data_IF_488516850517
#
_entry.id   IF_488516850517
#
_cell.length_a   1.000
_cell.length_b   1.000
_cell.length_c   1.000
_cell.angle_alpha   90.00
_cell.angle_beta   90.00
_cell.angle_gamma   90.00
#
_symmetry.space_group_name_H-M   'P 1'
#
loop_
_entity.id
_entity.type
_entity.pdbx_description
1 polymer ?
#
# COMPACT_ATOMS: atom_id res chain seq x y z
N UNK A 1 56.09 14.00 -28.68
CA UNK A 1 55.21 13.52 -29.39
C UNK A 1 54.68 12.41 -28.72
N UNK A 2 53.20 12.83 -28.62
CA UNK A 2 52.39 11.53 -27.94
C UNK A 2 52.17 10.30 -28.70
N UNK A 3 51.43 9.07 -27.73
CA UNK A 3 51.00 8.10 -28.67
C UNK A 3 49.47 8.23 -27.88
N UNK A 4 48.85 8.74 -29.70
CA UNK A 4 47.29 8.50 -29.36
C UNK A 4 46.58 6.93 -29.45
N UNK A 5 45.74 7.14 -28.04
CA UNK A 5 45.02 5.77 -27.81
C UNK A 5 43.61 6.03 -28.55
N UNK A 6 43.49 4.92 -29.54
CA UNK A 6 42.59 4.74 -30.40
C UNK A 6 41.66 3.40 -29.71
N UNK A 7 40.24 3.99 -28.66
CA UNK A 7 39.27 3.49 -27.83
C UNK A 7 38.61 2.77 -29.66
N UNK A 8 38.17 1.72 -29.62
CA UNK A 8 37.40 0.84 -30.45
C UNK A 8 36.29 0.72 -29.89
N UNK A 9 35.05 1.56 -30.45
CA UNK A 9 33.66 1.26 -30.40
C UNK A 9 33.23 0.04 -31.27
N UNK A 10 32.72 -1.04 -30.12
CA UNK A 10 31.89 -2.09 -31.14
C UNK A 10 30.18 -1.69 -31.16
N UNK A 11 30.18 -1.18 -32.02
CA UNK A 11 28.43 -1.35 -32.47
C UNK A 11 28.21 -2.59 -33.18
N UNK A 12 27.40 -3.35 -32.08
CA UNK A 12 26.43 -4.23 -32.64
C UNK A 12 24.87 -3.96 -33.20
N UNK A 13 24.99 -4.65 -34.42
CA UNK A 13 23.89 -4.35 -35.66
C UNK A 13 23.30 -5.48 -35.05
N UNK A 14 22.24 -5.40 -34.44
CA UNK A 14 20.67 -6.80 -34.25
C UNK A 14 20.15 -6.39 -35.53
N UNK A 15 20.31 -7.59 -36.73
CA UNK A 15 19.37 -7.57 -37.34
C UNK A 15 17.56 -7.86 -37.40
N UNK A 16 16.86 -7.12 -38.12
CA UNK A 16 15.47 -7.76 -38.28
C UNK A 16 15.19 -8.87 -38.62
N UNK A 17 14.69 -10.16 -38.17
CA UNK A 17 14.12 -10.96 -39.37
C UNK A 17 12.29 -10.87 -39.47
N UNK A 18 11.79 -10.71 -39.86
CA UNK A 18 10.45 -10.55 -40.04
C UNK A 18 10.66 -11.84 -40.76
N UNK A 19 9.79 -12.78 -40.15
CA UNK A 19 8.79 -14.43 -40.78
C UNK A 19 7.40 -13.95 -40.70
N UNK A 20 7.06 -13.82 -42.52
CA UNK A 20 5.32 -13.87 -42.46
C UNK A 20 5.20 -14.91 -42.13
N UNK A 21 4.24 -15.68 -41.28
CA UNK A 21 3.75 -16.92 -41.21
C UNK A 21 1.79 -16.70 -41.69
N UNK A 22 1.43 -16.95 -43.34
CA UNK A 22 0.20 -17.12 -43.74
C UNK A 22 -0.16 -18.79 -43.37
N UNK A 23 -1.56 -18.21 -42.72
CA UNK A 23 -2.00 -19.81 -41.87
C UNK A 23 -3.81 -19.56 -42.97
N UNK A 24 -3.99 -20.57 -43.37
CA UNK A 24 -5.45 -20.59 -44.22
C UNK A 24 -6.43 -21.23 -42.94
N UNK A 25 -7.50 -20.55 -43.20
CA UNK A 25 -8.45 -21.07 -42.11
C UNK A 25 -9.47 -21.77 -43.34
N UNK A 26 -9.78 -23.33 -42.25
CA UNK A 26 -10.62 -24.41 -42.55
C UNK A 26 -11.52 -24.07 -41.50
N UNK A 27 -12.52 -23.82 -41.51
CA UNK A 27 -14.13 -23.63 -40.77
C UNK A 27 -14.81 -25.60 -40.79
N UNK A 28 -14.43 -25.72 -40.02
CA UNK A 28 -15.38 -27.28 -39.61
C UNK A 28 -16.05 -26.95 -38.02
N UNK A 29 -17.63 -26.68 -38.44
CA UNK A 29 -18.33 -26.59 -37.07
C UNK A 29 -18.14 -27.58 -36.25
N UNK A 30 -17.71 -27.58 -35.31
CA UNK A 30 -18.50 -28.45 -33.69
C UNK A 30 -19.14 -27.99 -32.44
N UNK A 31 -19.85 -28.69 -32.17
CA UNK A 31 -21.30 -28.33 -31.27
C UNK A 31 -20.68 -28.14 -30.16
N UNK A 32 -21.36 -26.78 -29.05
CA UNK A 32 -21.06 -26.16 -28.46
C UNK A 32 -21.67 -27.72 -27.00
N UNK A 33 -20.86 -28.69 -26.29
CA UNK A 33 -21.41 -29.25 -25.10
C UNK A 33 -20.55 -27.96 -24.06
N UNK A 34 -21.77 -28.13 -22.92
CA UNK A 34 -21.10 -27.15 -21.66
C UNK A 34 -20.74 -28.03 -20.79
N UNK A 35 -18.73 -27.65 -20.96
CA UNK A 35 -18.27 -27.87 -19.74
C UNK A 35 -18.53 -26.97 -18.94
N UNK A 36 -18.95 -26.98 -17.80
CA UNK A 36 -18.57 -25.82 -16.47
C UNK A 36 -17.25 -26.21 -15.87
N UNK A 37 -16.28 -25.72 -16.16
CA UNK A 37 -14.84 -25.22 -15.89
C UNK A 37 -15.66 -24.48 -14.83
N UNK A 38 -15.18 -24.58 -13.89
CA UNK A 38 -14.90 -24.19 -12.32
C UNK A 38 -14.00 -23.30 -12.40
N UNK A 39 -13.76 -22.09 -12.95
CA UNK A 39 -12.61 -21.36 -12.82
C UNK A 39 -12.52 -21.31 -11.72
N UNK A 40 -11.49 -21.80 -10.83
CA UNK A 40 -10.89 -21.84 -9.49
C UNK A 40 -10.80 -20.05 -9.22
N UNK A 41 -11.62 -19.34 -8.97
CA UNK A 41 -11.47 -18.23 -8.46
C UNK A 41 -10.56 -17.98 -7.49
N UNK A 42 -9.38 -17.04 -8.15
CA UNK A 42 -8.17 -16.78 -7.26
C UNK A 42 -9.42 -15.71 -6.42
N UNK A 43 -9.45 -15.70 -5.08
CA UNK A 43 -10.53 -15.26 -4.09
C UNK A 43 -10.60 -13.65 -4.11
N UNK A 44 -9.84 -12.72 -4.65
CA UNK A 44 -9.74 -11.38 -4.52
C UNK A 44 -9.55 -10.86 -5.50
N UNK A 45 -10.74 -10.83 -6.97
CA UNK A 45 -10.22 -9.55 -7.77
C UNK A 45 -11.19 -8.75 -7.33
N UNK A 46 -11.43 -7.79 -6.63
CA UNK A 46 -11.86 -6.71 -5.94
C UNK A 46 -11.73 -5.18 -7.07
N UNK A 47 -11.06 -5.79 -7.87
CA UNK A 47 -10.57 -4.46 -9.01
C UNK A 47 -9.75 -3.04 -8.87
N UNK A 48 -9.41 -3.46 -7.27
CA UNK A 48 -8.61 -2.61 -6.72
C UNK A 48 -7.08 -2.73 -6.43
N UNK A 49 -6.31 -1.55 -6.38
CA UNK A 49 -4.54 -2.09 -6.28
C UNK A 49 -4.09 -2.61 -7.54
N UNK A 50 -4.67 -2.18 -8.13
CA UNK A 50 -3.80 -2.34 -10.01
C UNK A 50 -2.72 -1.76 -9.82
N UNK A 51 -1.99 -1.15 -8.79
CA UNK A 51 -0.54 -0.20 -8.66
C UNK A 51 -0.88 0.38 -7.05
N UNK A 52 0.28 -0.28 -6.84
CA UNK A 52 0.57 0.59 -5.27
C UNK A 52 -0.08 1.68 -4.95
N UNK A 53 -0.63 1.51 -3.51
CA UNK A 53 -1.71 2.22 -3.21
C UNK A 53 -0.54 3.69 -2.51
N UNK A 54 -1.22 5.12 -2.74
CA UNK A 54 -0.57 6.46 -2.46
C UNK A 54 -1.58 7.02 -1.83
N UNK A 55 -0.80 7.25 -0.74
CA UNK A 55 -1.62 8.38 0.20
C UNK A 55 -0.99 9.34 1.30
N UNK A 56 -1.60 8.89 2.65
CA UNK A 56 -0.98 9.52 3.80
C UNK A 56 -2.03 8.25 5.15
N UNK A 57 -1.01 8.47 5.80
CA UNK A 57 -1.24 8.12 6.77
C UNK A 57 -1.20 8.52 8.01
N UNK A 58 -1.86 8.65 9.41
CA UNK A 58 -1.97 9.48 10.36
C UNK A 58 -0.59 8.99 11.47
N UNK A 59 -0.29 8.38 11.47
CA UNK A 59 0.24 7.19 12.67
C UNK A 59 1.87 7.59 13.07
N UNK A 60 2.50 7.53 12.00
CA UNK A 60 4.12 7.89 12.30
C UNK A 60 4.73 9.25 12.58
N UNK A 61 3.65 9.95 12.30
CA UNK A 61 3.71 11.47 13.26
C UNK A 61 2.68 11.72 14.25
N UNK A 62 1.52 11.43 14.38
CA UNK A 62 0.32 12.29 14.81
C UNK A 62 -0.23 10.82 16.11
N UNK A 63 0.34 9.96 15.77
CA UNK A 63 -0.43 8.57 17.20
C UNK A 63 -1.18 8.80 17.05
N UNK A 64 -1.67 8.56 18.24
CA UNK A 64 -3.22 9.09 18.88
C UNK A 64 -3.99 10.38 18.60
N UNK A 65 -2.29 11.28 18.27
CA UNK A 65 -3.17 13.02 18.96
C UNK A 65 -4.08 12.80 17.35
N UNK A 66 -5.04 12.36 16.94
CA UNK A 66 -6.10 12.45 16.20
C UNK A 66 -7.09 13.35 16.12
N UNK A 67 -7.63 14.23 15.15
CA UNK A 67 -8.66 14.65 15.06
C UNK A 67 -9.49 14.78 13.78
N UNK A 68 -10.92 15.45 13.74
CA UNK A 68 -11.65 16.23 12.56
C UNK A 68 -10.83 16.89 11.60
N UNK A 69 -10.59 18.12 12.73
CA UNK A 69 -10.01 18.98 12.01
C UNK A 69 -8.76 18.67 11.53
N UNK A 70 -7.80 17.85 12.05
CA UNK A 70 -6.42 17.85 11.82
C UNK A 70 -6.75 16.61 10.18
N UNK A 71 -7.66 16.35 10.46
CA UNK A 71 -7.92 15.24 9.11
C UNK A 71 -8.45 16.09 7.92
N UNK A 72 -9.13 17.01 8.07
CA UNK A 72 -9.81 17.94 7.08
C UNK A 72 -8.67 19.20 6.26
N UNK A 73 -8.10 19.24 7.73
CA UNK A 73 -6.76 20.14 6.99
C UNK A 73 -5.81 19.62 6.20
N UNK A 74 -5.76 18.44 6.64
CA UNK A 74 -4.53 17.04 5.55
C UNK A 74 -5.48 16.99 4.63
N UNK A 75 -5.99 16.53 4.41
CA UNK A 75 -6.93 16.64 3.07
C UNK A 75 -6.79 17.80 1.95
N UNK A 76 -7.30 18.93 2.94
CA UNK A 76 -6.78 20.22 2.32
C UNK A 76 -5.68 20.30 1.92
N UNK A 77 -4.33 20.42 2.65
CA UNK A 77 -2.95 20.23 2.23
C UNK A 77 -2.14 19.34 1.19
N UNK A 78 -2.94 17.89 1.16
CA UNK A 78 -2.64 17.28 0.06
C UNK A 78 -3.41 17.81 -1.58
N UNK A 79 -4.55 18.59 -1.30
CA UNK A 79 -5.16 18.98 -2.51
C UNK A 79 -4.21 20.79 -2.89
N UNK A 80 -3.74 21.27 -2.49
CA UNK A 80 -3.23 22.44 -2.28
C UNK A 80 -1.56 22.61 -2.25
N UNK A 81 -0.88 21.57 -2.06
CA UNK A 81 0.17 21.36 -2.40
C UNK A 81 0.39 20.32 -3.52
N UNK A 82 -0.79 19.81 -4.52
CA UNK A 82 -0.21 19.45 -5.48
C UNK A 82 0.43 17.88 -5.59
N UNK A 83 0.11 17.24 -3.94
CA UNK A 83 0.34 15.57 -3.90
C UNK A 83 -1.05 14.96 -4.28
N UNK A 84 -1.76 15.22 -4.45
CA UNK A 84 -3.18 14.08 -4.73
C UNK A 84 -3.07 14.76 -6.60
N UNK A 85 -2.43 15.76 -6.80
CA UNK A 85 -2.25 15.75 -8.21
C UNK A 85 -1.08 14.81 -9.11
N UNK A 86 -0.34 14.11 -8.23
CA UNK A 86 0.47 13.42 -8.20
C UNK A 86 0.53 12.02 -7.73
N UNK A 87 -0.48 11.64 -6.92
CA UNK A 87 -1.10 10.04 -7.12
C UNK A 87 -1.70 9.68 -5.75
N UNK A 88 -1.28 11.34 -4.67
CA UNK A 88 -1.26 10.74 -3.38
C UNK A 88 -3.18 11.20 -2.89
N UNK A 89 -3.94 9.54 -3.22
CA UNK A 89 -5.37 9.77 -3.08
C UNK A 89 -6.15 9.63 -1.68
N UNK A 90 -5.26 8.81 -1.12
CA UNK A 90 -5.51 8.07 0.63
C UNK A 90 -5.63 8.84 1.27
N UNK A 91 -6.46 9.04 2.51
CA UNK A 91 -6.45 9.91 3.47
C UNK A 91 -6.31 9.55 4.74
N UNK A 92 -5.93 8.22 5.29
CA UNK A 92 -6.01 7.07 6.26
C UNK A 92 -5.81 7.46 8.19
N UNK A 93 -6.77 7.50 7.86
CA UNK A 93 -6.98 7.34 9.62
C UNK A 93 -6.29 6.12 10.42
N UNK A 94 -5.52 6.22 11.23
CA UNK A 94 -4.75 5.11 12.25
C UNK A 94 -5.84 4.78 13.17
N UNK A 95 -4.93 4.46 14.26
CA UNK A 95 -6.15 3.81 15.07
C UNK A 95 -6.39 4.94 16.67
N UNK A 96 -7.14 4.90 17.38
CA UNK A 96 -7.73 5.83 18.22
C UNK A 96 -8.74 6.61 17.85
N UNK A 97 -9.40 6.47 16.56
CA UNK A 97 -10.55 7.38 15.98
C UNK A 97 -11.82 6.90 16.93
N UNK A 98 -11.81 5.88 17.23
CA UNK A 98 -13.22 5.32 18.03
C UNK A 98 -13.75 5.32 19.44
N UNK A 99 -14.72 5.59 19.93
CA UNK A 99 -15.23 5.22 21.42
C UNK A 99 -14.11 3.95 21.90
N UNK A 100 -14.21 4.00 23.39
CA UNK A 100 -13.50 2.60 23.61
C UNK A 100 -14.26 1.49 23.82
N UNK A 101 -15.84 1.75 23.96
CA UNK A 101 -16.78 0.96 23.85
C UNK A 101 -17.96 0.95 22.38
N UNK A 102 -18.31 -0.42 22.07
CA UNK A 102 -19.53 -0.38 21.17
C UNK A 102 -20.68 0.46 21.55
N UNK A 103 -21.74 0.74 20.89
CA UNK A 103 -22.66 1.15 21.22
C UNK A 103 -23.60 -0.38 21.66
N UNK A 104 -24.93 0.48 22.29
CA UNK A 104 -26.04 -0.92 22.54
C UNK A 104 -26.69 -1.77 20.96
N UNK A 105 -26.16 -1.59 20.39
CA UNK A 105 -26.45 -2.06 19.13
C UNK A 105 -24.96 -2.94 18.61
N UNK A 106 -23.98 -2.94 19.49
CA UNK A 106 -22.85 -3.79 19.41
C UNK A 106 -21.77 -2.78 18.13
N UNK A 107 -22.21 -1.55 17.73
CA UNK A 107 -21.52 -1.13 16.13
C UNK A 107 -20.24 0.06 16.86
N UNK A 108 -19.65 -0.22 16.35
CA UNK A 108 -17.94 1.10 16.99
C UNK A 108 -18.72 1.82 16.66
N UNK A 109 -18.60 2.81 17.20
CA UNK A 109 -18.98 4.80 17.76
C UNK A 109 -17.66 5.62 17.34
N UNK A 110 -17.61 6.50 16.50
CA UNK A 110 -16.58 7.19 15.94
C UNK A 110 -16.26 8.25 17.52
N UNK A 111 -15.36 8.69 17.70
CA UNK A 111 -14.93 9.24 19.17
C UNK A 111 -15.32 10.36 18.75
N UNK A 112 -16.67 11.01 19.95
CA UNK A 112 -17.04 12.33 19.85
C UNK A 112 -16.34 13.63 20.15
N UNK A 113 -15.70 13.65 21.12
CA UNK A 113 -14.67 14.18 21.65
C UNK A 113 -13.54 14.56 20.55
N UNK A 114 -13.23 14.13 19.34
CA UNK A 114 -12.15 14.42 18.20
C UNK A 114 -12.62 14.36 16.75
N UNK A 115 -13.87 13.59 17.11
CA UNK A 115 -14.65 13.35 15.80
C UNK A 115 -15.94 13.49 15.66
N UNK A 116 -16.36 14.73 16.13
CA UNK A 116 -17.64 15.34 16.38
C UNK A 116 -18.78 14.98 15.79
N UNK A 117 -18.47 15.21 14.08
CA UNK A 117 -19.13 14.87 12.80
C UNK A 117 -19.63 13.19 12.55
N UNK A 118 -19.08 12.68 13.39
CA UNK A 118 -19.08 11.31 12.44
C UNK A 118 -18.03 10.87 11.34
N UNK A 119 -17.37 9.97 11.30
CA UNK A 119 -16.75 9.33 10.05
C UNK A 119 -17.45 9.62 8.76
N UNK A 120 -18.63 9.52 8.81
CA UNK A 120 -19.41 10.05 7.54
C UNK A 120 -19.48 10.86 6.54
N UNK A 121 -19.60 12.20 7.99
CA UNK A 121 -19.35 13.47 7.24
C UNK A 121 -17.65 13.67 7.05
N UNK A 122 -16.81 13.06 7.66
CA UNK A 122 -15.48 13.09 7.31
C UNK A 122 -15.17 12.33 6.06
N UNK A 123 -15.92 11.24 5.61
CA UNK A 123 -15.44 10.78 4.43
C UNK A 123 -16.38 11.41 3.41
N UNK A 124 -17.40 12.30 3.19
CA UNK A 124 -18.05 13.02 2.48
C UNK A 124 -17.19 14.30 2.64
N UNK A 125 -16.55 15.24 3.11
CA UNK A 125 -15.82 16.08 3.01
C UNK A 125 -14.50 15.61 2.29
N UNK A 126 -13.75 14.62 2.72
CA UNK A 126 -12.64 13.88 2.27
C UNK A 126 -13.07 13.79 0.47
N UNK A 127 -13.94 13.24 0.44
CA UNK A 127 -14.73 12.82 -1.19
C UNK A 127 -14.75 14.16 -2.21
N UNK A 128 -15.26 14.85 -1.04
CA UNK A 128 -15.85 16.17 -2.01
C UNK A 128 -14.73 16.82 -2.43
N UNK A 129 -12.97 16.40 -1.62
CA UNK A 129 -11.67 16.91 -2.51
C UNK A 129 -11.17 15.77 -3.47
N UNK A 130 -12.13 15.55 -3.82
CA UNK A 130 -11.54 14.20 -5.00
C UNK A 130 -10.45 12.94 -4.26
N UNK A 131 -10.46 12.96 -2.87
CA UNK A 131 -9.68 11.79 -2.53
C UNK A 131 -10.76 10.54 -1.78
N UNK A 132 -9.95 9.79 -1.37
CA UNK A 132 -10.62 8.67 -0.45
C UNK A 132 -9.88 8.55 0.98
N UNK A 133 -10.96 8.16 1.63
CA UNK A 133 -10.88 7.90 3.37
C UNK A 133 -10.42 6.45 3.12
N UNK A 134 -9.41 6.42 4.30
CA UNK A 134 -9.12 4.87 4.91
C UNK A 134 -9.83 4.78 6.34
N UNK A 135 -9.72 4.07 6.78
CA UNK A 135 -9.95 3.63 8.71
C UNK A 135 -8.97 2.36 9.35
N UNK A 136 -9.25 2.18 10.09
CA UNK A 136 -8.23 1.31 10.75
C UNK A 136 -9.29 0.74 11.47
N UNK A 137 -9.01 -0.91 11.89
CA UNK A 137 -9.58 -1.47 12.81
C UNK A 137 -8.50 -2.66 13.10
N UNK A 138 -8.47 -4.10 14.24
CA UNK A 138 -8.25 -4.76 14.42
C UNK A 138 -8.55 -6.26 14.34
N UNK A 139 -7.69 -7.20 13.73
CA UNK A 139 -8.26 -8.71 14.22
C UNK A 139 -8.35 -9.47 15.30
N UNK A 140 -8.42 -8.54 15.97
CA UNK A 140 -8.45 -8.87 17.55
C UNK A 140 -9.91 -8.40 18.52
N UNK A 141 -9.88 -8.45 19.75
CA UNK A 141 -11.16 -7.66 20.41
C UNK A 141 -10.75 -6.40 20.55
N UNK A 142 -9.37 -6.00 20.80
CA UNK A 142 -9.49 -4.46 20.74
C UNK A 142 -8.21 -3.94 19.98
N UNK A 143 -7.72 -2.37 19.65
CA UNK A 143 -6.88 -2.49 18.69
C UNK A 143 -5.88 -1.85 19.31
N UNK A 144 -4.24 -2.31 18.94
CA UNK A 144 -2.96 -2.29 19.75
C UNK A 144 -3.16 -0.96 20.18
N UNK A 145 -3.72 -0.05 20.42
CA UNK A 145 -3.60 1.19 21.45
C UNK A 145 -4.47 0.49 22.40
N UNK A 146 -5.40 0.19 22.40
CA UNK A 146 -6.68 -0.67 23.68
C UNK A 146 -6.96 0.36 23.51
N UNK A 147 -7.29 1.68 22.98
CA UNK A 147 -8.33 2.94 23.19
C UNK A 147 -9.71 2.51 22.57
N UNK A 148 -9.75 1.41 21.78
CA UNK A 148 -11.04 1.33 21.08
C UNK A 148 -11.09 -0.42 20.67
N UNK A 149 -12.56 -0.92 20.20
CA UNK A 149 -12.61 -2.27 19.78
C UNK A 149 -11.99 -2.61 18.27
N UNK A 150 -11.50 -3.55 18.63
CA UNK A 150 -11.24 -4.26 17.31
C UNK A 150 -11.97 -4.64 16.96
N UNK A 151 -12.28 -5.56 15.55
CA UNK A 151 -13.72 -6.19 14.49
C UNK A 151 -13.70 -7.59 14.95
N UNK A 152 -12.67 -8.56 15.62
CA UNK A 152 -12.54 -10.00 15.55
C UNK A 152 -14.16 -10.44 16.29
N UNK A 153 -14.97 -11.31 15.20
CA UNK A 153 -16.41 -11.55 15.80
C UNK A 153 -17.41 -10.73 15.22
N UNK A 154 -17.16 -9.45 14.98
CA UNK A 154 -17.83 -8.36 14.56
C UNK A 154 -17.87 -7.66 13.03
N UNK A 155 -17.15 -8.75 12.07
CA UNK A 155 -16.88 -8.26 10.91
C UNK A 155 -17.63 -7.64 9.67
N UNK A 156 -18.89 -8.53 9.70
CA UNK A 156 -19.46 -8.30 8.88
C UNK A 156 -20.76 -7.35 9.12
N UNK A 157 -20.88 -7.02 10.81
CA UNK A 157 -20.96 -5.50 11.00
C UNK A 157 -20.44 -4.18 10.66
N UNK A 158 -19.07 -4.59 11.39
CA UNK A 158 -18.30 -3.35 10.67
C UNK A 158 -18.05 -2.52 9.63
N UNK A 159 -17.83 -4.01 8.40
CA UNK A 159 -17.47 -3.64 7.39
C UNK A 159 -19.25 -3.31 6.61
N UNK A 160 -20.15 -3.25 7.00
CA UNK A 160 -21.11 -2.81 6.57
C UNK A 160 -21.14 -1.41 7.35
N UNK A 161 -20.96 -1.09 8.36
CA UNK A 161 -20.84 0.46 9.03
C UNK A 161 -19.54 1.00 8.30
N UNK A 162 -18.54 0.55 7.76
CA UNK A 162 -17.65 1.03 6.89
C UNK A 162 -17.90 1.55 5.60
N UNK A 163 -18.71 0.66 5.43
CA UNK A 163 -19.34 1.06 3.35
C UNK A 163 -20.55 2.11 3.94
N UNK A 164 -21.32 2.05 4.62
CA UNK A 164 -22.23 2.95 4.86
C UNK A 164 -21.70 4.22 5.20
N UNK A 165 -20.62 4.69 6.21
CA UNK A 165 -19.93 5.70 6.24
C UNK A 165 -19.11 6.17 5.32
N UNK A 166 -19.04 5.10 4.15
CA UNK A 166 -18.34 5.61 2.97
C UNK A 166 -16.55 5.56 2.82
N UNK A 167 -16.07 4.66 3.63
CA UNK A 167 -14.60 4.39 3.65
C UNK A 167 -14.11 3.64 2.36
N UNK A 168 -13.39 3.69 2.09
CA UNK A 168 -12.42 3.36 1.01
C UNK A 168 -11.56 2.29 0.89
N UNK A 169 -11.20 2.40 2.01
CA UNK A 169 -9.57 1.75 2.73
C UNK A 169 -10.06 1.14 4.23
N UNK A 170 -9.49 -0.17 4.40
CA UNK A 170 -9.14 -0.33 5.58
C UNK A 170 -7.92 -1.00 6.00
N UNK A 171 -7.06 -0.32 6.60
CA UNK A 171 -5.65 -1.06 7.48
C UNK A 171 -6.31 -2.03 8.77
N UNK A 172 -6.19 -3.26 8.56
CA UNK A 172 -6.26 -4.31 9.59
C UNK A 172 -5.12 -5.10 10.24
N UNK A 173 -5.52 -4.51 11.62
CA UNK A 173 -4.18 -5.14 12.37
C UNK A 173 -4.07 -6.23 13.34
N UNK A 174 -3.42 -6.81 13.86
CA UNK A 174 -3.37 -8.19 14.29
C UNK A 174 -2.63 -8.07 15.80
N UNK A 175 -3.41 -7.08 16.85
CA UNK A 175 -3.24 -7.25 18.26
C UNK A 175 -4.41 -7.84 18.81
N UNK A 176 -4.20 -8.54 20.29
CA UNK A 176 -5.53 -9.00 21.07
C UNK A 176 -6.32 -10.29 20.24
N UNK A 177 -5.24 -10.88 19.49
CA UNK A 177 -5.74 -11.84 18.78
C UNK A 177 -6.81 -13.29 19.78
N UNK A 178 -7.06 -13.20 21.06
CA UNK A 178 -7.83 -13.71 21.76
C UNK A 178 -7.01 -15.05 21.48
N UNK A 179 -5.86 -15.35 22.37
CA UNK A 179 -5.16 -17.02 22.35
C UNK A 179 -4.78 -17.45 21.29
N UNK A 180 -3.91 -16.51 20.37
CA UNK A 180 -2.69 -17.09 19.56
C UNK A 180 -3.66 -17.67 18.11
N UNK A 181 -5.24 -17.19 17.85
CA UNK A 181 -5.86 -17.58 16.81
C UNK A 181 -4.89 -17.15 14.98
N UNK A 182 -4.21 -17.58 14.58
CA UNK A 182 -3.63 -17.55 13.58
C UNK A 182 -4.32 -16.27 12.21
N UNK A 183 -3.40 -15.58 12.10
CA UNK A 183 -4.00 -14.53 10.98
C UNK A 183 -4.53 -14.86 9.58
N UNK A 184 -4.17 -16.38 9.34
CA UNK A 184 -5.12 -17.28 7.75
C UNK A 184 -6.25 -17.49 8.50
N UNK A 185 -6.68 -17.42 9.83
CA UNK A 185 -8.40 -18.09 10.03
C UNK A 185 -9.06 -16.22 10.24
N UNK A 186 -8.50 -15.61 11.05
CA UNK A 186 -9.07 -14.89 10.92
C UNK A 186 -8.92 -13.22 10.12
N UNK A 187 -8.37 -13.49 9.01
CA UNK A 187 -8.20 -12.11 8.14
C UNK A 187 -9.45 -12.45 7.08
N UNK A 188 -9.24 -13.51 6.41
CA UNK A 188 -10.36 -14.18 5.19
C UNK A 188 -11.92 -13.86 5.97
N UNK A 189 -12.07 -13.74 7.11
CA UNK A 189 -13.44 -13.36 7.36
C UNK A 189 -13.92 -11.71 7.12
N UNK A 190 -12.95 -11.11 7.77
CA UNK A 190 -12.94 -9.42 7.40
C UNK A 190 -12.89 -9.07 5.68
N UNK A 191 -12.08 -10.13 4.76
CA UNK A 191 -12.04 -10.18 3.46
C UNK A 191 -13.44 -10.25 2.87
N UNK A 192 -13.53 -11.16 3.35
CA UNK A 192 -15.33 -11.62 3.10
C UNK A 192 -16.39 -11.03 3.77
N UNK A 193 -16.19 -10.04 4.82
CA UNK A 193 -17.37 -9.10 4.90
C UNK A 193 -17.08 -7.99 3.78
N UNK A 194 -15.87 -7.24 3.85
CA UNK A 194 -15.59 -6.21 2.99
C UNK A 194 -16.41 -6.51 1.84
N UNK A 195 -15.82 -7.51 1.30
CA UNK A 195 -16.44 -8.10 -0.16
C UNK A 195 -18.06 -7.95 -0.26
N UNK A 196 -18.45 -7.86 0.80
CA UNK A 196 -20.03 -8.19 1.11
C UNK A 196 -20.75 -6.93 1.71
N UNK A 197 -19.68 -5.92 1.89
CA UNK A 197 -20.53 -4.60 2.18
C UNK A 197 -21.23 -3.75 1.65
N UNK A 198 -21.04 -3.94 -0.14
CA UNK A 198 -21.68 -3.41 -1.07
C UNK A 198 -21.15 -2.17 -1.31
N UNK A 199 -19.63 -2.23 -1.02
CA UNK A 199 -18.47 -0.79 -1.25
C UNK A 199 -17.73 -1.37 -1.79
N UNK A 200 -16.70 -1.69 -2.76
CA UNK A 200 -15.50 -1.64 -2.97
C UNK A 200 -14.42 -1.02 -1.91
N UNK A 201 -13.84 -1.40 -0.75
CA UNK A 201 -12.81 -1.39 0.33
C UNK A 201 -11.56 -2.10 -0.55
N UNK A 202 -10.01 -1.38 -0.54
CA UNK A 202 -9.20 -1.69 -0.16
C UNK A 202 -8.36 -2.22 0.98
N UNK A 203 -8.07 -3.94 1.05
CA UNK A 203 -8.11 -4.24 1.78
C UNK A 203 -6.31 -4.05 2.43
N UNK A 204 -5.61 -3.85 3.31
CA UNK A 204 -4.39 -3.94 4.07
C UNK A 204 -4.51 -4.16 5.18
N UNK A 205 -3.58 -5.70 4.61
CA UNK A 205 -3.24 -6.67 6.06
C UNK A 205 -2.10 -6.38 7.03
N UNK A 206 -2.24 -6.06 8.14
CA UNK A 206 -1.38 -5.48 8.91
C UNK A 206 -0.99 -6.52 9.97
N UNK A 207 -0.33 -7.47 10.00
CA UNK A 207 0.09 -8.90 10.96
C UNK A 207 1.91 -9.35 10.95
N UNK A 208 2.71 -7.68 10.33
CA UNK A 208 3.88 -7.86 10.75
C UNK A 208 4.63 -8.89 10.45
N UNK A 209 4.09 -9.04 9.21
CA UNK A 209 5.08 -10.98 8.49
C UNK A 209 4.49 -12.12 9.14
N UNK A 210 3.63 -12.00 9.81
CA UNK A 210 3.74 -13.69 10.58
C UNK A 210 2.71 -14.44 10.14
N UNK A 211 3.65 -15.73 10.10
CA UNK A 211 3.54 -16.92 8.71
C UNK A 211 3.11 -16.38 7.34
N UNK A 212 4.08 -15.22 7.20
CA UNK A 212 4.59 -14.81 5.45
C UNK A 212 3.48 -14.87 4.63
N UNK A 213 2.55 -13.37 5.05
CA UNK A 213 1.61 -13.23 4.19
C UNK A 213 1.44 -13.37 2.78
N UNK A 214 2.31 -12.93 2.21
CA UNK A 214 3.34 -13.04 1.07
C UNK A 214 2.60 -14.24 0.29
N UNK A 215 2.57 -15.59 1.19
CA UNK A 215 2.39 -16.25 0.56
C UNK A 215 0.63 -16.87 0.43
N UNK A 216 0.12 -16.25 1.15
CA UNK A 216 -1.54 -16.60 1.75
C UNK A 216 -2.41 -15.17 1.38
N UNK A 217 -1.74 -14.06 1.74
CA UNK A 217 -2.49 -12.65 1.56
C UNK A 217 -3.14 -12.16 0.03
N UNK A 218 -2.39 -12.42 -0.62
CA UNK A 218 -2.76 -12.50 -2.15
C UNK A 218 -4.01 -13.15 -2.82
N UNK A 219 -4.51 -13.57 -2.03
CA UNK A 219 -6.08 -14.23 -1.85
C UNK A 219 -6.68 -14.03 -1.43
N UNK A 220 -7.17 -12.71 -0.41
CA UNK A 220 -7.58 -12.13 0.68
C UNK A 220 -7.76 -10.58 0.16
N UNK A 221 -6.47 -10.04 -0.26
CA UNK A 221 -6.30 -8.79 0.24
C UNK A 221 -5.63 -8.31 -0.86
N UNK A 222 -5.60 -6.50 -0.73
CA UNK A 222 -4.84 -5.83 -1.69
C UNK A 222 -3.27 -5.47 -1.11
N UNK A 223 -3.10 -5.41 -0.25
CA UNK A 223 -1.72 -5.54 0.59
C UNK A 223 -1.39 -6.19 1.85
N UNK A 224 -0.39 -6.43 2.17
CA UNK A 224 -0.12 -6.72 3.30
C UNK A 224 1.51 -6.41 4.25
N UNK A 225 1.65 -6.07 5.01
CA UNK A 225 2.88 -5.67 5.87
C UNK A 225 3.43 -7.28 6.17
N UNK A 226 5.09 -6.51 5.44
CA UNK A 226 6.17 -8.06 5.40
C UNK A 226 6.88 -8.08 6.66
N UNK A 227 6.75 -6.89 7.48
CA UNK A 227 7.60 -6.74 8.94
C UNK A 227 6.79 -6.08 9.99
N UNK A 228 7.64 -6.13 11.29
CA UNK A 228 7.27 -5.03 12.11
C UNK A 228 6.97 -3.69 11.60
N UNK A 229 6.79 -2.91 12.45
CA UNK A 229 6.87 -1.15 12.47
C UNK A 229 8.39 -0.71 11.99
N UNK A 230 7.65 0.72 10.90
CA UNK A 230 9.02 1.33 10.69
C UNK A 230 9.41 2.40 11.83
N UNK A 231 10.25 2.75 12.12
CA UNK A 231 11.00 3.87 12.75
C UNK A 231 11.74 4.70 11.71
N UNK A 232 11.51 6.43 12.34
CA UNK A 232 12.52 7.27 11.66
C UNK A 232 13.73 7.31 11.95
N UNK A 233 14.54 6.09 11.51
CA UNK A 233 15.76 6.19 11.28
C UNK A 233 16.42 5.14 10.61
N UNK A 234 17.91 4.86 9.89
CA UNK A 234 17.80 4.40 8.72
C UNK A 234 18.45 3.15 9.15
N UNK A 235 18.80 2.81 10.48
CA UNK A 235 18.79 1.19 10.62
C UNK A 235 17.58 0.18 10.42
N UNK A 236 16.39 0.88 10.71
CA UNK A 236 14.84 0.41 10.60
C UNK A 236 14.45 0.04 9.61
N UNK A 237 14.77 1.85 8.43
CA UNK A 237 14.12 1.57 7.29
C UNK A 237 15.16 0.57 6.43
N UNK A 238 16.42 0.58 6.50
CA UNK A 238 17.70 -0.43 5.62
C UNK A 238 16.87 -1.88 6.22
N UNK A 239 17.13 -2.16 7.25
CA UNK A 239 16.44 -4.01 8.15
C UNK A 239 15.00 -3.98 7.72
N UNK A 240 14.14 -3.33 7.08
CA UNK A 240 12.67 -3.76 7.09
C UNK A 240 12.94 -3.75 5.47
N UNK A 241 13.26 -2.76 4.63
CA UNK A 241 13.87 -2.92 3.11
C UNK A 241 14.42 -4.38 2.95
N UNK A 242 15.34 -4.76 3.54
CA UNK A 242 16.05 -6.15 3.66
C UNK A 242 15.65 -7.41 3.66
N UNK A 243 14.25 -7.45 4.97
CA UNK A 243 13.68 -8.31 4.86
C UNK A 243 12.38 -8.24 3.95
N UNK A 244 11.47 -7.64 3.34
CA UNK A 244 10.44 -6.87 2.27
C UNK A 244 11.40 -7.53 1.08
N UNK A 245 12.50 -7.67 0.11
CA UNK A 245 13.25 -7.87 -0.65
C UNK A 245 12.74 -9.41 -1.17
N UNK A 246 12.84 -10.11 -0.05
CA UNK A 246 12.43 -12.06 0.04
C UNK A 246 11.40 -11.84 -0.62
N UNK A 247 10.24 -11.33 -0.05
CA UNK A 247 8.94 -11.09 -1.21
C UNK A 247 8.67 -11.05 -2.51
N UNK A 248 9.49 -10.37 -3.33
CA UNK A 248 9.60 -9.68 -4.47
C UNK A 248 8.88 -10.98 -5.21
N UNK A 249 8.78 -11.76 -5.77
CA UNK A 249 8.15 -12.74 -6.31
C UNK A 249 6.68 -12.59 -6.09
N UNK A 250 5.84 -12.28 -5.14
CA UNK A 250 4.63 -12.64 -4.62
C UNK A 250 3.46 -11.23 -4.98
N UNK A 251 4.55 -9.79 -5.28
CA UNK A 251 3.77 -8.83 -5.42
C UNK A 251 3.43 -8.83 -7.07
N UNK A 252 2.35 -8.33 -7.18
CA UNK A 252 1.70 -7.97 -8.69
C UNK A 252 0.57 -7.51 -8.46
N UNK A 253 -0.07 -6.66 -9.51
CA UNK A 253 -1.10 -5.90 -9.73
C UNK A 253 -2.13 -6.39 -9.34
N UNK A 254 -2.32 -5.93 -8.02
CA UNK A 254 -3.32 -6.12 -7.38
C UNK A 254 -3.73 -6.81 -5.84
N UNK A 255 -1.94 -6.82 -5.55
CA UNK A 255 -1.42 -7.60 -4.25
C UNK A 255 -0.50 -7.50 -4.06
N UNK A 256 0.11 -6.22 -3.50
CA UNK A 256 1.43 -5.62 -2.83
C UNK A 256 2.54 -6.15 -1.95
N UNK A 257 3.24 -6.20 -1.59
CA UNK A 257 4.22 -6.15 0.02
C UNK A 257 4.32 -4.97 0.27
N UNK A 258 3.98 -4.85 1.88
CA UNK A 258 4.22 -3.55 2.42
C UNK A 258 5.43 -3.65 3.47
N UNK A 259 6.44 -3.01 2.79
CA UNK A 259 7.41 -2.52 3.81
C UNK A 259 7.26 -1.52 4.91
N UNK A 260 5.50 -1.28 5.35
CA UNK A 260 5.19 -0.16 6.12
C UNK A 260 5.37 1.49 5.57
N UNK A 261 5.08 2.16 6.46
CA UNK A 261 4.74 4.12 6.17
C UNK A 261 6.09 4.27 5.70
N UNK A 262 5.82 5.39 4.62
CA UNK A 262 7.05 6.55 4.67
C UNK A 262 7.63 7.13 5.80
N UNK A 263 8.72 7.56 6.20
CA UNK A 263 9.10 8.42 7.13
C UNK A 263 9.80 9.92 6.81
N UNK A 264 9.90 9.63 5.12
CA UNK A 264 10.07 10.67 4.77
C UNK A 264 9.95 11.88 5.65
N UNK A 265 10.67 13.06 5.85
CA UNK A 265 9.89 14.31 6.55
C UNK A 265 9.96 14.05 8.31
N UNK A 266 10.06 13.37 8.70
CA UNK A 266 9.54 13.33 10.27
C UNK A 266 10.85 13.71 11.02
N UNK A 267 12.04 13.76 10.20
CA UNK A 267 13.27 14.42 11.27
C UNK A 267 14.77 13.52 11.80
N UNK A 268 13.84 11.90 11.81
CA UNK A 268 15.01 11.10 12.58
C UNK A 268 16.19 10.72 11.50
N UNK A 269 15.84 11.33 10.03
CA UNK A 269 17.12 10.74 8.81
C UNK A 269 17.42 12.18 8.21
N UNK A 270 18.48 11.96 7.63
CA UNK A 270 18.81 13.06 6.32
C UNK A 270 18.25 13.27 5.66
N UNK A 271 18.80 14.15 4.63
CA UNK A 271 18.01 13.89 3.18
C UNK A 271 18.16 13.43 2.13
N UNK A 272 19.34 12.40 1.90
CA UNK A 272 20.18 11.59 1.01
C UNK A 272 19.37 10.24 1.75
N UNK A 273 19.54 10.06 3.30
CA UNK A 273 18.74 8.75 3.90
C UNK A 273 16.76 8.72 3.69
N UNK A 274 16.86 10.02 3.12
CA UNK A 274 14.92 10.02 3.20
C UNK A 274 14.88 9.36 1.15
N UNK A 275 15.77 9.98 0.72
CA UNK A 275 15.85 10.00 -0.90
C UNK A 275 16.04 8.38 -1.00
N UNK A 276 17.06 8.03 -0.20
CA UNK A 276 17.35 6.45 -0.31
C UNK A 276 15.71 5.42 0.08
N UNK A 277 15.08 5.78 1.05
CA UNK A 277 13.79 5.22 1.60
C UNK A 277 12.87 5.46 0.42
N UNK A 278 12.70 6.76 0.09
CA UNK A 278 11.40 7.08 -1.02
C UNK A 278 11.64 5.76 -2.18
N UNK A 279 12.98 5.95 -2.70
CA UNK A 279 13.33 5.58 -4.27
C UNK A 279 13.61 4.02 -4.10
N UNK A 280 14.39 3.48 -2.42
CA UNK A 280 13.65 2.16 -2.28
C UNK A 280 12.23 1.65 -2.42
N UNK A 281 11.18 2.33 -1.62
CA UNK A 281 9.68 2.34 -1.47
C UNK A 281 9.05 1.86 -3.26
N UNK A 282 9.69 3.21 -3.95
CA UNK A 282 8.94 3.15 -5.25
C UNK A 282 9.12 2.21 -6.15
N UNK A 283 10.62 1.52 -6.09
CA UNK A 283 11.29 0.52 -6.76
C UNK A 283 10.75 -0.55 -5.91
N UNK A 284 10.44 -0.64 -4.91
CA UNK A 284 10.19 -2.36 -4.34
C UNK A 284 8.32 -2.76 -4.38
N UNK A 285 7.82 -1.29 -5.01
CA UNK A 285 6.25 -1.44 -5.40
C UNK A 285 5.64 -1.44 -4.15
N UNK A 286 6.48 -0.53 -3.41
CA UNK A 286 5.55 -0.73 -1.41
C UNK A 286 4.48 0.46 -2.32
N UNK A 287 3.57 0.52 -1.21
CA UNK A 287 2.86 1.28 -0.60
C UNK A 287 3.58 2.47 -0.28
N UNK A 288 3.05 3.84 -0.89
CA UNK A 288 3.63 5.51 -1.02
C UNK A 288 2.56 5.86 0.29
N UNK A 289 2.67 5.79 1.58
CA UNK A 289 1.72 6.33 2.21
C UNK A 289 3.14 7.09 2.78
N UNK A 290 2.44 8.80 3.01
CA UNK A 290 3.30 9.64 3.95
C UNK A 290 2.65 9.64 5.12
N UNK A 291 4.32 9.65 6.17
CA UNK A 291 3.60 9.54 7.55
C UNK A 291 4.06 10.61 7.92
N UNK A 292 4.21 12.00 7.48
CA UNK A 292 5.31 13.36 8.27
C UNK A 292 3.88 14.12 7.74
N UNK A 293 3.73 15.19 8.53
CA UNK A 293 2.72 16.09 8.71
C UNK A 293 3.01 17.07 7.48
N UNK A 294 1.75 16.70 6.28
CA UNK A 294 2.02 17.30 5.15
C UNK A 294 1.47 18.77 5.45
N UNK A 295 1.02 19.29 6.10
CA UNK A 295 0.21 20.74 6.55
C UNK A 295 1.85 21.63 6.74
N UNK A 296 2.85 21.20 6.91
CA UNK A 296 4.12 22.18 6.87
C UNK A 296 5.46 21.45 6.59
N UNK A 297 5.37 20.60 5.48
CA UNK A 297 6.30 20.04 4.91
C UNK A 297 7.44 21.22 4.38
N UNK A 298 8.63 20.67 4.41
CA UNK A 298 10.07 21.89 3.81
C UNK A 298 9.80 21.41 2.48
N UNK A 299 10.54 21.99 1.49
CA UNK A 299 10.61 22.10 -0.06
C UNK A 299 10.95 21.06 0.03
N UNK A 300 12.32 21.15 0.49
CA UNK A 300 13.26 19.17 -0.08
C UNK A 300 12.07 18.23 0.40
N UNK A 301 11.28 18.04 1.48
CA UNK A 301 10.43 17.02 1.41
C UNK A 301 9.80 16.55 0.51
N UNK A 302 9.08 17.51 0.42
CA UNK A 302 7.95 17.95 -0.88
C UNK A 302 8.73 17.14 -2.50
N UNK A 303 9.93 18.14 -2.69
CA UNK A 303 10.80 17.60 -3.98
C UNK A 303 10.90 16.11 -3.64
N UNK A 304 11.16 15.43 -2.76
CA UNK A 304 11.51 14.31 -2.45
C UNK A 304 10.01 13.28 -2.95
N UNK A 305 9.14 13.32 -2.27
CA UNK A 305 7.87 12.84 -2.06
C UNK A 305 6.87 13.47 -3.41
N UNK A 306 6.83 14.52 -3.77
CA UNK A 306 6.14 14.42 -5.35
C UNK A 306 7.16 14.08 -6.29
N UNK A 307 8.16 13.55 -6.26
CA UNK A 307 9.28 12.98 -7.69
C UNK A 307 8.46 12.32 -8.19
N UNK A 308 8.03 12.91 -9.46
CA UNK A 308 6.95 12.13 -10.75
C UNK A 308 7.62 10.77 -11.06
N UNK A 309 8.85 11.12 -11.64
CA UNK A 309 9.94 10.08 -12.19
C UNK A 309 10.25 9.03 -11.32
N UNK A 310 10.78 9.03 -9.94
CA UNK A 310 10.49 8.22 -9.14
C UNK A 310 9.07 7.20 -9.05
N UNK A 311 7.99 8.03 -8.65
CA UNK A 311 6.68 7.76 -8.68
C UNK A 311 6.18 6.97 -10.14
N UNK A 312 6.33 7.43 -11.28
CA UNK A 312 6.16 6.97 -11.97
C UNK A 312 7.00 5.20 -12.61
N UNK A 313 8.37 4.60 -12.29
CA UNK A 313 8.51 3.40 -11.11
C UNK A 313 7.65 2.83 -10.69
N UNK A 314 7.48 3.21 -9.45
CA UNK A 314 6.17 2.75 -8.39
C UNK A 314 4.99 2.45 -8.94
N UNK A 315 4.56 3.01 -9.71
CA UNK A 315 3.26 3.30 -10.67
C UNK A 315 3.15 2.42 -11.59
N UNK A 316 4.39 2.02 -12.05
CA UNK A 316 4.12 1.08 -13.52
C UNK A 316 3.69 0.04 -13.80
N UNK A 317 2.59 -0.10 -14.84
CA UNK A 317 1.68 -1.24 -14.69
C UNK A 317 1.88 -2.32 -14.90
N UNK A 318 3.43 -2.50 -15.45
CA UNK A 318 3.74 -4.51 -15.53
C UNK A 318 4.05 -4.91 -13.74
N UNK A 319 3.56 -3.79 -12.72
CA UNK A 319 3.71 -4.47 -11.28
C UNK A 319 4.62 -5.57 -11.12
N UNK A 320 5.75 -5.18 -11.29
CA UNK A 320 7.04 -6.18 -10.92
C UNK A 320 8.05 -5.60 -9.79
N UNK A 321 7.85 -5.97 -8.43
CA UNK A 321 8.77 -5.06 -7.55
C UNK A 321 10.21 -5.65 -8.00
N UNK A 322 10.86 -4.46 -7.54
CA UNK A 322 11.78 -4.51 -8.42
C UNK A 322 12.81 -5.28 -6.55
N UNK A 323 13.86 -5.96 -6.79
CA UNK A 323 14.87 -6.77 -5.74
C UNK A 323 16.15 -6.56 -6.14
N UNK A 324 16.96 -6.84 -4.94
CA UNK A 324 18.52 -6.92 -4.88
C UNK A 324 19.18 -7.89 -5.68
N UNK A 325 19.89 -7.31 -6.49
CA UNK A 325 20.34 -8.58 -7.52
C UNK A 325 22.23 -8.20 -7.08
N UNK A 326 22.38 -7.63 -6.20
CA UNK A 326 24.01 -7.41 -6.05
C UNK A 326 24.15 -6.87 -4.85
N UNK A 327 25.21 -7.49 -3.64
CA UNK A 327 25.54 -6.76 -2.47
C UNK A 327 27.17 -7.02 -2.64
N UNK A 328 28.19 -5.45 -2.15
CA UNK A 328 29.08 -5.92 -2.54
C UNK A 328 29.43 -4.77 -1.26
N UNK A 329 29.94 -5.26 -0.21
CA UNK A 329 29.84 -4.58 1.53
C UNK A 329 28.79 -3.23 1.69
N UNK A 330 28.86 -2.16 1.85
CA UNK A 330 27.74 -1.54 1.52
C UNK A 330 27.15 -1.15 0.75
N UNK A 331 27.90 -0.92 -0.90
CA UNK A 331 27.26 -0.67 -2.17
C UNK A 331 26.00 -1.94 -2.22
N UNK A 332 24.93 -1.52 -2.36
CA UNK A 332 23.86 -2.30 -2.93
C UNK A 332 23.47 -2.05 -4.41
N UNK A 333 22.99 -2.68 -5.22
CA UNK A 333 22.40 -2.45 -7.07
C UNK A 333 21.37 -3.24 -7.06
N UNK A 334 19.94 -2.88 -6.77
CA UNK A 334 18.60 -2.88 -7.01
C UNK A 334 18.47 -2.62 -8.08
N UNK A 335 17.41 -4.00 -9.26
CA UNK A 335 17.41 -3.99 -10.33
C UNK A 335 15.89 -4.30 -10.62
N UNK A 336 15.36 -3.54 -11.60
CA UNK A 336 13.93 -3.66 -12.48
C UNK A 336 14.08 -3.92 -13.49
N UNK A 337 13.83 -4.96 -14.38
CA UNK A 337 13.75 -5.23 -15.48
C UNK A 337 13.18 -4.41 -16.04
N UNK A 338 12.97 -3.23 -16.25
CA UNK A 338 12.64 -2.36 -16.82
C UNK A 338 13.17 -1.09 -17.68
N UNK A 339 13.72 -0.79 -18.83
CA UNK A 339 14.94 -0.27 -19.53
C UNK A 339 14.99 0.98 -19.12
N UNK A 340 14.72 1.92 -18.03
CA UNK A 340 14.89 3.12 -17.32
C UNK A 340 15.64 3.54 -16.09
N UNK A 341 16.29 2.24 -15.80
CA UNK A 341 17.14 2.86 -14.34
C UNK A 341 19.13 2.87 -15.29
N UNK A 342 19.21 4.05 -15.21
CA UNK A 342 20.47 4.35 -15.08
C UNK A 342 20.52 5.84 -14.98
N UNK A 343 21.17 5.95 -13.40
CA UNK A 343 21.72 6.82 -12.63
C UNK A 343 20.21 7.97 -12.15
N UNK A 344 19.82 7.41 -10.87
CA UNK A 344 19.45 7.86 -10.08
C UNK A 344 19.75 7.68 -8.61
N UNK A 345 20.78 7.32 -8.20
CA UNK A 345 21.45 7.62 -6.87
C UNK A 345 22.20 8.48 -6.88
#
# INVERSE_FOLDING_TARGET
MAPSSSTLCFLFFLGIFSSTFTSSFTEIGARVEGSGRIRRRTLMDNGLGLTPQMGWNSWNHFHCDINETLIKETADAMVSTGLSAVGYIYINLDDCWGELNRDSQGNLVPKASTFPSGIKALADYVHSKGLKLGIYSDAGTQTCSKTMPGSLGHEEQDAKTFALWGVDYLKYDNCEDTGGLSPKERYPKMSEALLNSGRPIFFSLCEWGQEDPATWAPSIGNCWRTTGDIEDNWDSMTGIADQNDQWASYAKPGAWNDPDMLEVGNGGMTTEEYRCHFSIWALAKAPLLIGCDVRSMDNVTFELVANKEVIDVNQDKLGVQGKKVKKEGDLEVSFILIFKFMFLV
#
